data_IF_301361629802
#
_entry.id   IF_301361629802
#
_cell.length_a   1.000
_cell.length_b   1.000
_cell.length_c   1.000
_cell.angle_alpha   90.00
_cell.angle_beta   90.00
_cell.angle_gamma   90.00
#
_symmetry.space_group_name_H-M   'P 1'
#
loop_
_entity.id
_entity.type
_entity.pdbx_description
1 polymer ?
#
# COMPACT_ATOMS: atom_id res chain seq x y z
N UNK A 1 -15.04 -20.66 0.20
CA UNK A 1 -13.80 -20.38 0.57
C UNK A 1 -13.19 -19.15 0.35
N UNK A 2 -13.62 -18.06 1.03
CA UNK A 2 -13.36 -16.65 0.85
C UNK A 2 -12.06 -16.39 1.23
N UNK A 3 -10.94 -15.71 0.24
CA UNK A 3 -9.80 -15.81 0.72
C UNK A 3 -9.36 -15.18 2.32
N UNK A 4 -9.03 -15.71 2.86
CA UNK A 4 -8.86 -14.85 3.72
C UNK A 4 -6.77 -14.86 4.72
N UNK A 5 -6.47 -13.74 3.24
CA UNK A 5 -5.56 -13.59 3.52
C UNK A 5 -4.82 -12.17 2.81
N UNK A 6 -5.43 -11.06 4.18
CA UNK A 6 -5.01 -9.38 3.47
C UNK A 6 -3.78 -9.56 3.63
N UNK A 7 -3.25 -9.69 2.09
CA UNK A 7 -1.84 -9.73 1.55
C UNK A 7 -1.39 -8.78 1.57
N UNK A 8 -1.35 -7.84 2.80
CA UNK A 8 -0.79 -6.62 2.58
C UNK A 8 0.57 -6.44 2.73
N UNK A 9 1.46 -7.04 3.54
CA UNK A 9 2.68 -7.56 3.50
C UNK A 9 3.52 -7.59 2.10
N UNK A 10 3.21 -8.51 1.47
CA UNK A 10 3.58 -8.64 -0.06
C UNK A 10 3.38 -7.56 -0.83
N UNK A 11 2.60 -6.86 -0.73
CA UNK A 11 1.64 -6.01 -1.66
C UNK A 11 2.52 -4.71 -1.25
N UNK A 12 3.12 -4.52 0.29
CA UNK A 12 4.10 -3.67 0.14
C UNK A 12 5.48 -3.61 0.13
N UNK A 13 5.75 -4.57 -0.12
CA UNK A 13 7.35 -4.91 -0.21
C UNK A 13 7.53 -4.99 -1.97
N UNK A 14 6.41 -5.76 -3.03
CA UNK A 14 6.30 -5.22 -3.75
C UNK A 14 6.17 -3.78 -4.31
N UNK A 15 5.66 -3.38 -3.77
CA UNK A 15 5.74 -1.29 -4.39
C UNK A 15 6.79 -1.01 -3.78
N UNK A 16 7.40 -1.60 -2.89
CA UNK A 16 8.63 -1.01 -2.36
C UNK A 16 9.78 -1.52 -3.41
N UNK A 17 9.54 -2.75 -3.80
CA UNK A 17 10.48 -3.13 -5.58
C UNK A 17 10.20 -1.94 -6.28
N UNK A 18 8.75 -1.70 -7.11
CA UNK A 18 8.49 -0.81 -7.90
C UNK A 18 9.45 0.13 -7.83
N UNK A 19 9.10 1.10 -6.80
CA UNK A 19 9.88 2.27 -6.47
C UNK A 19 11.32 2.58 -6.75
N UNK A 20 11.85 0.80 -6.29
CA UNK A 20 13.31 0.84 -6.87
C UNK A 20 13.93 0.72 -7.96
N UNK A 21 13.04 0.40 -8.93
CA UNK A 21 13.22 0.27 -10.35
C UNK A 21 12.53 1.55 -10.96
N UNK A 22 12.25 2.12 -9.98
CA UNK A 22 12.00 3.62 -10.61
C UNK A 22 10.26 3.75 -11.17
N UNK A 23 9.69 3.03 -11.02
CA UNK A 23 8.07 2.81 -11.39
C UNK A 23 7.28 3.20 -10.19
N UNK A 24 7.73 4.71 -9.89
CA UNK A 24 7.34 5.12 -9.25
C UNK A 24 5.60 5.28 -9.34
N UNK A 25 4.96 5.45 -10.29
CA UNK A 25 3.76 5.36 -10.53
C UNK A 25 2.76 4.26 -10.25
N UNK A 26 3.60 3.24 -10.65
CA UNK A 26 2.90 1.81 -10.63
C UNK A 26 2.95 1.55 -8.36
N UNK A 27 4.19 2.01 -8.17
CA UNK A 27 4.25 1.39 -6.66
C UNK A 27 3.23 2.69 -5.78
N UNK A 28 2.82 3.76 -6.52
CA UNK A 28 1.66 4.44 -5.92
C UNK A 28 0.90 3.92 -5.87
N UNK A 29 0.10 3.41 -7.09
CA UNK A 29 -0.90 2.38 -6.82
C UNK A 29 -1.41 1.67 -6.47
N UNK A 30 -0.44 0.86 -6.19
CA UNK A 30 0.01 -0.16 -5.40
C UNK A 30 -0.43 -0.02 -3.96
N UNK A 31 0.10 1.49 -3.49
CA UNK A 31 0.05 1.29 -2.08
C UNK A 31 -1.41 2.33 -2.05
N UNK A 32 -1.89 3.10 -2.43
CA UNK A 32 -3.07 3.50 -2.74
C UNK A 32 -4.05 2.41 -2.52
N UNK A 33 -4.08 1.53 -3.31
CA UNK A 33 -5.10 0.36 -3.55
C UNK A 33 -4.76 -0.20 -2.22
N UNK A 34 -3.86 -0.62 -1.57
CA UNK A 34 -3.90 -0.62 -0.15
C UNK A 34 -5.10 -0.29 0.87
N UNK A 35 -5.08 0.94 0.65
CA UNK A 35 -5.65 1.89 1.80
C UNK A 35 -7.06 2.20 1.28
N UNK A 36 -7.47 2.24 0.36
CA UNK A 36 -8.41 1.64 -0.16
C UNK A 36 -9.62 1.02 0.25
N UNK A 37 -8.71 -0.12 0.49
CA UNK A 37 -9.35 -1.58 0.71
C UNK A 37 -9.79 -1.54 2.35
N UNK A 38 -8.93 -0.84 3.24
CA UNK A 38 -9.25 -0.77 4.60
C UNK A 38 -10.55 -0.22 4.59
N UNK A 39 -11.32 0.08 4.25
CA UNK A 39 -13.03 0.24 4.33
C UNK A 39 -13.75 -0.90 4.46
N UNK A 40 -13.24 -2.10 3.52
CA UNK A 40 -13.92 -3.54 3.10
C UNK A 40 -13.29 -4.53 4.23
N UNK A 41 -12.53 -3.83 5.31
CA UNK A 41 -11.67 -4.84 6.33
C UNK A 41 -12.64 -4.88 7.59
N UNK A 42 -12.49 -6.03 8.09
CA UNK A 42 -13.17 -6.21 9.35
C UNK A 42 -12.41 -5.35 10.73
N UNK A 43 -12.98 -5.11 11.19
CA UNK A 43 -12.10 -4.66 12.85
C UNK A 43 -10.81 -5.08 13.07
N UNK A 44 -11.20 -6.80 13.20
CA UNK A 44 -10.07 -7.45 13.46
C UNK A 44 -8.32 -7.35 12.36
N UNK A 45 -9.39 -7.35 11.17
CA UNK A 45 -8.30 -7.67 9.82
C UNK A 45 -7.65 -6.12 10.21
N UNK A 46 -8.71 -5.16 10.06
CA UNK A 46 -7.61 -4.17 10.12
C UNK A 46 -6.85 -3.55 11.06
N UNK A 47 -7.04 -4.23 12.59
CA UNK A 47 -6.24 -3.79 13.52
C UNK A 47 -4.72 -5.01 13.46
N UNK A 48 -4.91 -5.71 12.50
CA UNK A 48 -3.54 -6.83 12.04
C UNK A 48 -2.97 -6.42 11.36
N UNK A 49 -3.74 -5.29 10.61
CA UNK A 49 -3.01 -4.63 9.15
C UNK A 49 -2.80 -3.37 9.32
N UNK A 50 -2.78 -2.99 10.70
CA UNK A 50 -2.44 -1.69 10.60
C UNK A 50 -0.90 -1.18 10.28
N UNK A 51 0.36 -1.77 11.04
CA UNK A 51 1.51 -1.84 10.07
C UNK A 51 1.51 -1.12 8.94
N UNK A 52 0.90 -1.73 7.62
CA UNK A 52 1.40 -1.70 6.58
C UNK A 52 0.77 -0.71 6.28
N UNK A 53 -0.80 -0.51 6.40
CA UNK A 53 -1.37 0.89 5.94
C UNK A 53 -0.75 2.54 6.36
N UNK A 54 -0.32 2.06 8.05
CA UNK A 54 0.56 3.24 8.35
C UNK A 54 1.97 3.30 7.04
N UNK A 55 2.54 2.25 6.80
CA UNK A 55 3.89 2.27 5.65
C UNK A 55 3.42 3.12 4.23
N UNK A 56 2.03 2.27 4.17
CA UNK A 56 1.55 2.55 2.74
C UNK A 56 1.46 4.11 2.48
N UNK A 57 1.38 4.82 3.69
CA UNK A 57 0.74 5.93 3.69
C UNK A 57 2.03 6.65 3.46
N UNK A 58 2.43 6.61 4.25
CA UNK A 58 3.82 7.17 4.48
C UNK A 58 4.89 7.15 2.77
N UNK A 59 4.83 6.10 2.59
CA UNK A 59 4.97 6.25 0.55
C UNK A 59 3.88 6.96 -0.35
N UNK A 60 2.77 6.57 0.20
CA UNK A 60 2.04 7.40 -1.26
C UNK A 60 2.12 8.73 -0.52
N UNK A 61 2.85 9.31 0.71
CA UNK A 61 3.04 10.73 0.91
C UNK A 61 3.90 11.40 -0.02
N UNK A 62 5.04 10.39 0.02
CA UNK A 62 6.65 10.78 -0.81
C UNK A 62 5.92 10.69 -1.75
N UNK A 63 5.69 9.72 -2.40
CA UNK A 63 5.67 9.64 -4.13
C UNK A 63 4.46 10.62 -4.60
N UNK A 64 3.67 10.89 -3.95
CA UNK A 64 2.68 12.23 -4.14
C UNK A 64 3.53 13.52 -4.14
N UNK A 65 5.00 13.61 -3.65
CA UNK A 65 5.73 14.92 -3.43
C UNK A 65 6.42 14.79 -4.63
N UNK A 66 6.97 13.26 -5.33
CA UNK A 66 7.98 13.49 -6.41
C UNK A 66 6.85 13.18 -7.65
N UNK A 67 5.61 12.72 -7.79
CA UNK A 67 4.69 12.93 -8.64
C UNK A 67 4.41 14.82 -9.21
N UNK A 68 4.49 15.74 -8.38
CA UNK A 68 3.76 17.17 -8.22
C UNK A 68 5.12 17.81 -8.67
N UNK A 69 6.65 17.47 -8.45
CA UNK A 69 7.83 17.99 -9.47
C UNK A 69 7.94 17.67 -10.45
N UNK A 70 7.71 16.26 -11.12
CA UNK A 70 7.90 15.78 -12.16
C UNK A 70 6.75 16.59 -13.42
#
# INVERSE_FOLDING_TARGET
MKGRYSYFEPRYEYGMFLTRAGRDDDAWQIFTDMLNEQSQLSPVERKSNKVWFAKAKDEVKKLSAVRKTA
#
